data_IF_659702667781
#
_entry.id   IF_659702667781
#
_cell.length_a   1.000
_cell.length_b   1.000
_cell.length_c   1.000
_cell.angle_alpha   90.00
_cell.angle_beta   90.00
_cell.angle_gamma   90.00
#
_symmetry.space_group_name_H-M   'P 1'
#
loop_
_entity.id
_entity.type
_entity.pdbx_description
1 polymer ?
#
# COMPACT_ATOMS: atom_id res chain seq x y z
N UNK A 1 10.03 -25.59 11.45
CA UNK A 1 9.84 -23.95 11.79
C UNK A 1 8.61 -23.19 11.30
N UNK A 2 7.75 -22.97 12.41
CA UNK A 2 6.94 -21.67 12.03
C UNK A 2 7.07 -20.93 11.02
N UNK A 3 7.01 -20.96 10.03
CA UNK A 3 6.90 -19.76 9.31
C UNK A 3 6.80 -18.97 9.56
N UNK A 4 7.31 -17.50 10.11
CA UNK A 4 6.60 -16.73 10.40
C UNK A 4 6.18 -16.14 9.76
N UNK A 5 4.76 -15.74 9.66
CA UNK A 5 3.52 -15.16 8.59
C UNK A 5 4.35 -13.57 8.75
N UNK A 6 5.37 -13.26 8.30
CA UNK A 6 5.50 -11.78 7.75
C UNK A 6 4.25 -10.83 7.06
N UNK A 7 4.06 -9.91 8.71
CA UNK A 7 2.54 -9.34 7.97
C UNK A 7 3.00 -7.75 7.30
N UNK A 8 4.43 -7.61 7.18
CA UNK A 8 4.51 -7.07 6.35
C UNK A 8 5.10 -6.69 4.70
N UNK A 9 5.22 -5.83 3.59
CA UNK A 9 5.04 -6.25 2.42
C UNK A 9 7.00 -6.51 2.30
N UNK A 10 6.58 -7.96 1.71
CA UNK A 10 7.89 -8.45 0.85
C UNK A 10 8.08 -8.03 -0.40
N UNK A 11 9.30 -8.58 -1.11
CA UNK A 11 10.27 -7.98 -2.16
C UNK A 11 8.77 -8.60 -3.29
N UNK A 12 8.71 -9.94 -2.74
CA UNK A 12 7.56 -10.84 -3.95
C UNK A 12 5.87 -10.10 -3.91
N UNK A 13 5.72 -9.95 -2.64
CA UNK A 13 4.52 -8.65 -2.68
C UNK A 13 4.73 -7.41 -3.64
N UNK A 14 5.66 -7.40 -3.59
CA UNK A 14 5.66 -6.03 -4.59
C UNK A 14 6.04 -6.18 -5.55
N UNK A 15 6.29 -7.15 -6.39
CA UNK A 15 6.82 -7.82 -7.75
C UNK A 15 5.54 -7.99 -8.10
N UNK A 16 4.17 -8.39 -7.11
CA UNK A 16 2.93 -8.85 -7.54
C UNK A 16 2.06 -7.59 -7.78
N UNK A 17 2.44 -6.71 -7.16
CA UNK A 17 1.65 -5.43 -6.91
C UNK A 17 1.83 -4.43 -8.13
N UNK A 18 3.58 -4.59 -8.69
CA UNK A 18 4.02 -4.15 -9.79
C UNK A 18 3.31 -4.52 -10.87
N UNK A 19 3.46 -5.86 -10.94
CA UNK A 19 2.60 -6.95 -11.71
C UNK A 19 1.34 -6.67 -12.40
N UNK A 20 0.01 -6.11 -11.22
CA UNK A 20 -1.12 -6.12 -11.19
C UNK A 20 -1.15 -4.39 -11.76
N UNK A 21 -0.28 -3.61 -11.38
CA UNK A 21 -0.09 -2.15 -12.18
C UNK A 21 -0.32 -2.39 -13.74
N UNK A 22 0.75 -3.28 -14.32
CA UNK A 22 0.64 -3.62 -15.73
C UNK A 22 -0.43 -3.65 -16.05
N UNK A 23 -0.91 -4.81 -15.78
CA UNK A 23 -2.67 -5.09 -16.11
C UNK A 23 -3.48 -4.38 -16.12
N UNK A 24 -3.42 -3.12 -14.94
CA UNK A 24 -4.70 -2.02 -15.41
C UNK A 24 -4.46 -0.87 -16.08
N UNK A 25 -2.98 -1.00 -16.71
CA UNK A 25 -2.40 0.04 -17.75
C UNK A 25 -3.06 -0.64 -19.40
N UNK A 26 -3.08 -2.21 -19.70
CA UNK A 26 -3.20 -2.24 -20.59
C UNK A 26 -4.86 -3.00 -20.75
N UNK A 27 -5.79 -2.35 -19.60
CA UNK A 27 -6.77 -3.22 -19.64
C UNK A 27 -7.42 -4.59 -19.81
N UNK A 28 -6.20 -5.12 -19.32
CA UNK A 28 -6.17 -6.99 -19.67
C UNK A 28 -6.71 -7.31 -18.43
N UNK A 29 -7.21 -8.46 -18.71
CA UNK A 29 -7.31 -9.26 -16.57
C UNK A 29 -6.43 -9.49 -16.75
N UNK A 30 -6.06 -9.55 -14.80
CA UNK A 30 -4.78 -9.30 -14.62
C UNK A 30 -4.01 -10.92 -14.14
N UNK A 31 -3.67 -11.33 -14.72
CA UNK A 31 -2.76 -12.76 -14.09
C UNK A 31 -2.27 -12.88 -12.69
N UNK A 32 -2.58 -11.92 -11.85
CA UNK A 32 -1.54 -12.45 -10.83
C UNK A 32 -2.13 -13.34 -10.06
N UNK A 33 -1.68 -14.42 -9.35
CA UNK A 33 -2.27 -15.63 -8.78
C UNK A 33 -3.35 -15.21 -7.41
N UNK A 34 -4.55 -15.65 -7.02
CA UNK A 34 -5.29 -15.25 -6.29
C UNK A 34 -5.21 -15.14 -5.20
N UNK A 35 -3.99 -16.10 -4.57
CA UNK A 35 -4.00 -16.36 -3.62
C UNK A 35 -2.57 -14.86 -3.25
N UNK A 36 -2.04 -14.49 -4.48
CA UNK A 36 -1.20 -13.16 -3.88
C UNK A 36 -1.98 -11.85 -3.80
N UNK A 37 -2.72 -11.90 -4.92
CA UNK A 37 -3.82 -11.01 -4.74
C UNK A 37 -4.70 -10.81 -3.36
N UNK A 38 -5.38 -12.07 -2.74
CA UNK A 38 -5.33 -11.64 -1.69
C UNK A 38 -4.70 -11.62 -0.21
N UNK A 39 -3.15 -11.95 -0.49
CA UNK A 39 -2.13 -11.48 0.56
C UNK A 39 -1.79 -9.59 0.13
N UNK A 40 -1.82 -9.28 -1.33
CA UNK A 40 -1.87 -7.92 -0.88
C UNK A 40 -3.02 -7.00 -0.40
N UNK A 41 -4.36 -7.59 -0.82
CA UNK A 41 -5.63 -7.15 -0.19
C UNK A 41 -4.97 -7.05 1.51
N UNK A 42 -4.85 -8.04 1.85
CA UNK A 42 -4.22 -8.17 3.64
C UNK A 42 -2.96 -6.84 4.40
N UNK A 43 -2.17 -6.84 3.01
CA UNK A 43 -1.58 -5.69 3.17
C UNK A 43 -2.18 -4.18 2.80
N UNK A 44 -3.32 -4.09 2.65
CA UNK A 44 -3.86 -2.85 2.31
C UNK A 44 -3.42 -1.74 0.76
N UNK A 45 -2.36 -2.71 0.32
CA UNK A 45 -2.25 -2.52 -0.97
C UNK A 45 -3.12 -2.53 -2.30
N UNK A 46 -3.74 -3.11 -2.34
CA UNK A 46 -5.03 -3.20 -3.29
C UNK A 46 -6.20 -3.24 -1.72
N UNK A 47 -7.48 -3.04 -2.79
CA UNK A 47 -8.64 -3.27 -2.30
C UNK A 47 -9.32 -4.12 -3.04
N UNK A 48 -10.45 -4.90 -2.67
CA UNK A 48 -10.91 -6.15 -2.93
C UNK A 48 -12.59 -5.64 -3.08
N UNK A 49 -13.44 -5.77 -4.23
CA UNK A 49 -14.47 -5.26 -4.66
C UNK A 49 -15.30 -6.66 -4.81
N UNK A 50 -15.28 -7.36 -5.48
CA UNK A 50 -15.88 -8.61 -5.45
C UNK A 50 -14.85 -10.06 -5.63
N UNK A 51 -15.15 -10.88 -6.60
CA UNK A 51 -14.69 -12.01 -6.29
C UNK A 51 -13.23 -12.33 -6.83
N UNK A 52 -13.14 -11.78 -8.11
CA UNK A 52 -11.92 -11.22 -8.87
C UNK A 52 -11.87 -9.71 -9.29
N UNK A 53 -12.46 -8.73 -8.88
CA UNK A 53 -12.20 -7.48 -9.27
C UNK A 53 -11.81 -6.40 -7.96
N UNK A 54 -10.15 -6.35 -8.29
CA UNK A 54 -9.52 -5.38 -7.06
C UNK A 54 -9.34 -3.91 -7.74
N UNK A 55 -8.80 -3.04 -7.00
CA UNK A 55 -8.30 -1.99 -7.35
C UNK A 55 -6.82 -1.74 -6.52
N UNK A 56 -6.09 -0.75 -7.12
CA UNK A 56 -5.05 0.09 -5.83
C UNK A 56 -5.03 0.72 -5.16
N UNK A 57 -4.72 0.65 -4.29
CA UNK A 57 -5.52 2.03 -2.65
C UNK A 57 -4.19 2.87 -3.51
N UNK A 58 -4.86 4.22 -2.54
CA UNK A 58 -3.90 5.64 -2.49
C UNK A 58 -2.02 5.04 -1.40
N UNK A 59 -2.51 4.27 -0.68
CA UNK A 59 -1.66 3.75 -0.04
C UNK A 59 -0.60 2.38 -1.42
N UNK A 60 -1.24 1.96 -1.86
CA UNK A 60 -0.84 1.28 -3.32
C UNK A 60 0.33 1.49 -4.05
N UNK A 61 -0.28 2.85 -4.66
CA UNK A 61 0.36 3.70 -5.50
C UNK A 61 1.54 4.61 -5.03
N UNK A 62 1.44 4.88 -3.48
CA UNK A 62 2.38 5.47 -2.80
C UNK A 62 3.51 4.39 -2.75
N UNK A 63 3.40 3.13 -2.71
CA UNK A 63 4.29 2.77 -2.51
C UNK A 63 4.95 1.83 -3.52
N UNK A 64 4.14 2.28 -4.41
CA UNK A 64 4.76 2.03 -6.38
C UNK A 64 5.55 3.18 -6.81
N UNK A 65 5.61 4.56 -6.06
CA UNK A 65 6.00 5.51 -6.73
C UNK A 65 6.99 6.42 -5.44
N UNK A 66 7.22 5.35 -3.97
CA UNK A 66 8.46 5.60 -3.73
C UNK A 66 9.88 6.63 -4.26
N UNK A 67 10.12 6.32 -5.21
CA UNK A 67 11.02 6.50 -6.04
C UNK A 67 10.72 7.49 -6.99
N UNK A 68 9.75 8.45 -6.48
CA UNK A 68 9.19 9.80 -7.44
C UNK A 68 9.59 11.32 -6.53
N UNK A 69 10.45 11.66 -6.84
CA UNK A 69 10.12 12.87 -5.77
C UNK A 69 9.58 13.71 -5.71
N UNK A 70 7.92 13.47 -7.01
CA UNK A 70 7.20 14.47 -6.68
C UNK A 70 5.94 14.11 -5.89
N UNK A 71 6.00 12.43 -5.55
CA UNK A 71 5.18 12.42 -4.71
C UNK A 71 5.33 12.23 -2.93
N UNK A 72 4.58 13.40 -2.69
CA UNK A 72 4.99 14.03 -1.42
C UNK A 72 3.94 13.75 -0.78
N UNK A 73 3.21 12.76 -0.14
CA UNK A 73 2.23 12.22 0.75
C UNK A 73 1.68 13.61 1.52
N UNK A 74 -0.09 13.80 1.68
CA UNK A 74 -0.36 14.78 2.50
C UNK A 74 -0.82 13.99 3.63
N UNK A 75 -0.25 12.26 3.92
CA UNK A 75 -0.75 12.08 5.34
C UNK A 75 0.16 11.69 6.12
N UNK A 76 -0.37 12.31 7.06
CA UNK A 76 0.36 12.63 8.97
C UNK A 76 0.41 11.09 9.20
N UNK A 77 1.14 10.59 9.56
CA UNK A 77 1.30 9.40 10.80
C UNK A 77 0.72 9.69 12.31
N UNK A 78 0.44 8.94 12.55
CA UNK A 78 -0.21 9.26 14.28
C UNK A 78 0.88 9.78 14.85
N UNK A 79 2.11 9.29 14.70
CA UNK A 79 3.30 10.19 15.72
C UNK A 79 3.63 11.47 15.08
N UNK A 80 3.20 11.75 13.55
CA UNK A 80 3.24 13.15 13.25
C UNK A 80 1.97 14.30 14.01
N UNK A 81 0.87 13.71 14.42
CA UNK A 81 -0.26 14.43 14.48
C UNK A 81 0.13 14.10 15.92
N UNK A 82 0.96 13.23 16.77
CA UNK A 82 1.47 13.40 18.30
C UNK A 82 1.79 14.27 18.45
N UNK A 83 3.03 14.46 17.83
CA UNK A 83 4.24 15.40 17.51
C UNK A 83 3.55 17.15 17.02
N UNK A 84 2.38 17.15 16.46
CA UNK A 84 1.99 18.46 16.28
C UNK A 84 1.39 19.02 17.43
N UNK A 85 0.67 17.87 17.81
CA UNK A 85 0.30 18.84 19.07
C UNK A 85 0.54 18.71 20.10
N UNK A 86 1.63 17.95 20.56
CA UNK A 86 2.67 18.22 21.61
C UNK A 86 3.50 19.44 21.59
N UNK A 87 4.06 20.12 19.95
CA UNK A 87 4.15 21.33 20.07
C UNK A 87 3.29 22.24 20.07
N UNK A 88 1.77 22.09 19.60
CA UNK A 88 1.12 23.51 19.92
C UNK A 88 0.35 23.04 21.24
N UNK A 89 0.54 22.35 22.25
CA UNK A 89 0.27 22.57 23.72
C UNK A 89 1.40 22.99 24.15
N UNK A 90 2.90 23.07 23.70
CA UNK A 90 3.84 23.44 24.52
C UNK A 90 4.07 24.95 23.96
N UNK A 91 3.86 25.37 23.03
CA UNK A 91 3.63 26.65 22.94
C UNK A 91 2.16 27.32 22.95
N UNK A 92 1.44 26.94 23.14
CA UNK A 92 0.14 27.63 24.06
C UNK A 92 0.48 28.36 25.40
N UNK A 93 0.72 29.96 24.91
CA UNK A 93 0.87 30.67 25.89
C UNK A 93 -0.48 31.12 26.37
#
# INVERSE_FOLDING_TARGET
MDSNNIEFLQPDDFNNLKRFNETCEDSQDYDVPKEKMHRLAKLGVVRRHSRNYYSITSFGMYVLNQGDELYKLPLKTQSDYDAEFRFNLANKI
#
